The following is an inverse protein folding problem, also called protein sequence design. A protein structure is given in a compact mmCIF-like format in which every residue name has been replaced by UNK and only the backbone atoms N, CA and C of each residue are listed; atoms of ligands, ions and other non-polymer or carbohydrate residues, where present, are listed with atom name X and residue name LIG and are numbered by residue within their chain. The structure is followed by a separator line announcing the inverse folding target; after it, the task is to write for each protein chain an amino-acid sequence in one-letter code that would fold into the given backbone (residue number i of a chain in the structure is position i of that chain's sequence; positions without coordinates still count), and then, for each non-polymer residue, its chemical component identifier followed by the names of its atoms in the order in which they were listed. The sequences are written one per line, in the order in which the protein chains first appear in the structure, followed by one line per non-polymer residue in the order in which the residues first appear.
data_IF_905465094602
#
_entry.id   IF_905465094602
#
_cell.length_a   1.000
_cell.length_b   1.000
_cell.length_c   1.000
_cell.angle_alpha   90.00
_cell.angle_beta   90.00
_cell.angle_gamma   90.00
#
_symmetry.space_group_name_H-M   'P 1'
#
loop_
_entity.id
_entity.type
_entity.pdbx_description
1 polymer ?
#
# COMPACT_ATOMS: atom_id res chain seq x y z
N UNK A 1 15.66 -18.18 -3.94
CA UNK A 1 14.52 -17.93 -2.68
C UNK A 1 13.91 -16.97 -3.27
N UNK A 2 12.75 -16.69 -3.88
CA UNK A 2 12.41 -15.53 -4.24
C UNK A 2 11.62 -14.93 -2.31
N UNK A 3 11.90 -14.55 -1.96
CA UNK A 3 11.55 -13.57 -0.72
C UNK A 3 9.93 -13.34 -0.95
N UNK A 4 8.83 -13.46 -0.69
CA UNK A 4 7.50 -13.39 -0.06
C UNK A 4 7.49 -11.99 -0.41
N UNK A 5 7.09 -10.96 -1.42
CA UNK A 5 6.48 -9.61 -1.09
C UNK A 5 4.75 -9.73 -0.74
N UNK A 6 4.61 -9.90 0.48
CA UNK A 6 3.08 -9.46 0.61
C UNK A 6 3.20 -8.00 0.93
N UNK A 7 1.93 -7.82 0.90
CA UNK A 7 1.45 -6.22 1.07
C UNK A 7 0.18 -6.80 1.41
N UNK A 8 -0.27 -5.99 2.57
CA UNK A 8 -1.25 -5.97 3.57
C UNK A 8 -2.26 -4.61 3.51
N UNK A 9 -3.49 -4.69 3.18
CA UNK A 9 -4.42 -3.31 3.90
C UNK A 9 -5.42 -3.80 4.65
N UNK A 10 -4.80 -3.76 5.78
CA UNK A 10 -5.63 -3.36 7.16
C UNK A 10 -6.96 -2.30 6.95
N UNK A 11 -8.22 -2.09 6.92
CA UNK A 11 -9.20 -1.38 6.69
C UNK A 11 -10.34 -1.01 7.48
N UNK A 12 -11.08 -0.07 7.81
CA UNK A 12 -11.92 0.16 8.81
C UNK A 12 -13.40 -0.27 8.05
N UNK A 13 -13.98 -1.93 8.17
CA UNK A 13 -15.04 -1.92 7.90
C UNK A 13 -16.34 -1.05 8.18
N UNK A 14 -16.60 -0.60 9.25
CA UNK A 14 -17.47 0.25 10.01
C UNK A 14 -17.77 1.30 9.79
N UNK A 15 -16.37 2.01 8.62
CA UNK A 15 -16.21 3.35 8.39
C UNK A 15 -16.28 3.08 6.43
N UNK A 16 -16.66 2.19 6.13
CA UNK A 16 -17.17 2.36 4.66
C UNK A 16 -15.89 2.22 4.10
N UNK A 17 -14.65 1.88 4.33
CA UNK A 17 -13.42 2.43 3.74
C UNK A 17 -13.03 0.99 2.71
N UNK A 18 -13.69 0.19 2.56
CA UNK A 18 -13.43 -0.83 1.43
C UNK A 18 -13.20 -0.72 0.40
N UNK A 19 -14.44 0.53 -0.29
CA UNK A 19 -14.03 1.00 -1.99
C UNK A 19 -12.34 1.62 -2.07
N UNK A 20 -11.76 2.31 -0.50
CA UNK A 20 -10.07 3.28 -0.57
C UNK A 20 -9.52 2.14 -0.81
N UNK A 21 -9.98 0.88 -0.16
CA UNK A 21 -8.17 -0.27 0.18
C UNK A 21 -8.77 -0.96 -0.66
N UNK A 22 -9.85 -1.11 -1.59
CA UNK A 22 -9.79 -2.10 -2.79
C UNK A 22 -8.98 -0.94 -4.12
N UNK A 23 -9.46 0.25 -4.29
CA UNK A 23 -8.74 1.11 -5.06
C UNK A 23 -7.25 1.32 -5.07
N UNK A 24 -6.79 1.44 -4.01
CA UNK A 24 -5.13 1.38 -3.54
C UNK A 24 -4.86 -0.08 -3.54
N UNK A 25 -4.98 -1.01 -3.46
CA UNK A 25 -4.37 -2.73 -4.00
C UNK A 25 -4.50 -2.88 -5.37
N UNK A 26 -5.35 -1.95 -6.32
CA UNK A 26 -5.58 -1.92 -7.88
C UNK A 26 -4.32 -1.12 -8.44
N UNK A 27 -4.05 -0.03 -7.78
CA UNK A 27 -2.50 1.22 -7.60
C UNK A 27 -1.53 0.30 -7.64
N UNK A 28 -1.29 -0.37 -6.46
CA UNK A 28 -0.61 -1.04 -6.16
C UNK A 28 0.18 -2.35 -6.95
N UNK A 29 -1.05 -3.03 -7.31
CA UNK A 29 -1.13 -4.31 -8.03
C UNK A 29 -1.06 -4.13 -9.52
N UNK A 30 -1.34 -3.03 -9.70
CA UNK A 30 -0.83 -2.57 -11.14
C UNK A 30 0.67 -2.03 -11.46
N UNK A 31 0.97 -1.44 -10.62
CA UNK A 31 2.76 -1.20 -10.39
C UNK A 31 3.29 -2.15 -10.42
N UNK A 32 3.13 -2.85 -9.40
CA UNK A 32 4.10 -3.97 -9.20
C UNK A 32 3.82 -5.28 -9.14
N UNK A 33 3.25 -5.64 -10.43
CA UNK A 33 2.32 -6.78 -10.98
C UNK A 33 3.72 -7.91 -10.94
N UNK A 34 4.94 -7.75 -11.63
CA UNK A 34 5.81 -8.64 -11.17
C UNK A 34 6.75 -8.53 -10.13
N UNK A 35 6.38 -7.83 -8.72
CA UNK A 35 7.61 -7.85 -7.48
C UNK A 35 6.44 -8.53 -6.61
N UNK A 36 5.39 -8.38 -6.33
CA UNK A 36 4.27 -8.35 -5.39
C UNK A 36 4.41 -10.10 -5.93
N UNK A 37 3.87 -11.03 -5.06
CA UNK A 37 3.67 -12.32 -4.68
C UNK A 37 2.13 -12.09 -4.53
N UNK A 38 1.63 -11.09 -3.92
CA UNK A 38 0.45 -11.45 -3.38
C UNK A 38 0.15 -10.16 -2.67
N UNK A 39 -1.49 -9.60 -2.27
CA UNK A 39 -2.02 -8.71 -1.93
C UNK A 39 -3.43 -9.04 -1.07
N UNK A 40 -3.37 -8.84 0.23
CA UNK A 40 -4.55 -8.88 0.89
C UNK A 40 -5.34 -7.67 1.90
N UNK A 41 -6.58 -8.04 1.12
CA UNK A 41 -7.30 -6.31 2.39
C UNK A 41 -7.27 -7.09 3.14
N UNK A 42 -7.16 -6.53 4.60
CA UNK A 42 -7.47 -7.04 5.89
C UNK A 42 -8.76 -6.32 6.67
N UNK A 43 -9.61 -6.97 6.94
CA UNK A 43 -10.97 -6.46 7.86
C UNK A 43 -10.47 -5.70 8.87
N UNK A 44 -10.57 -4.57 9.49
CA UNK A 44 -10.65 -4.32 10.64
C UNK A 44 -11.27 -3.32 11.24
N UNK A 45 -11.24 -2.73 12.27
CA UNK A 45 -12.37 -1.80 13.29
C UNK A 45 -11.20 -0.79 13.71
N UNK A 46 -12.50 0.36 14.36
CA UNK A 46 -11.91 1.55 15.06
C UNK A 46 -10.97 2.27 14.47
N UNK A 47 -11.69 2.59 13.02
CA UNK A 47 -11.26 3.39 12.32
C UNK A 47 -9.73 3.30 11.89
N UNK A 48 -9.02 1.80 11.53
CA UNK A 48 -8.01 1.54 11.23
C UNK A 48 -7.82 2.05 9.35
N UNK A 49 -6.43 2.07 8.88
CA UNK A 49 -6.14 2.11 7.94
C UNK A 49 -4.96 2.54 7.40
N UNK A 50 -4.39 0.99 7.44
CA UNK A 50 -2.76 0.88 7.71
C UNK A 50 -2.15 -0.16 6.53
N UNK A 51 -1.46 0.20 6.06
CA UNK A 51 -0.20 -0.42 5.02
C UNK A 51 0.58 -1.27 5.53
N UNK A 52 0.82 -2.38 4.85
CA UNK A 52 2.29 -3.47 5.75
C UNK A 52 2.60 -3.77 4.52
N UNK A 53 4.22 -3.85 4.35
CA UNK A 53 4.98 -4.75 3.65
C UNK A 53 5.71 -5.59 4.43
N UNK A 54 5.69 -7.29 4.46
CA UNK A 54 6.21 -8.04 4.88
C UNK A 54 6.06 -8.11 6.30
N UNK A 55 4.81 -7.34 6.68
CA UNK A 55 4.40 -7.12 8.37
C UNK A 55 4.90 -5.92 9.03
N UNK A 56 5.92 -5.40 8.21
CA UNK A 56 6.29 -3.71 8.32
C UNK A 56 5.49 -2.59 8.12
N UNK A 57 4.79 -2.10 9.43
CA UNK A 57 4.26 -0.70 8.31
C UNK A 57 4.80 -0.03 7.62
N UNK A 58 3.98 0.40 6.52
CA UNK A 58 4.92 1.57 5.40
C UNK A 58 3.72 3.09 5.47
N UNK A 59 2.93 2.71 6.11
CA UNK A 59 1.89 3.98 6.21
C UNK A 59 0.64 3.21 7.16
N UNK A 60 0.34 4.02 8.46
CA UNK A 60 -0.46 4.56 9.24
C UNK A 60 -1.56 5.70 8.58
N UNK A 61 -2.57 5.64 8.45
CA UNK A 61 -3.78 6.90 8.62
C UNK A 61 -3.59 7.41 10.03
N UNK A 62 -2.97 6.98 10.97
CA UNK A 62 -3.25 8.06 12.09
C UNK A 62 -2.42 9.02 12.54
N UNK A 63 -1.28 8.77 11.50
CA UNK A 63 0.35 9.41 11.58
C UNK A 63 0.04 10.13 10.77
N UNK A 64 -0.09 9.83 9.85
CA UNK A 64 -0.24 10.16 7.81
C UNK A 64 -1.16 10.93 7.34
N UNK A 65 -2.62 10.65 7.74
CA UNK A 65 -3.65 10.82 7.04
C UNK A 65 -3.93 9.86 5.82
N UNK A 66 -4.68 9.98 5.39
CA UNK A 66 -5.30 9.18 4.26
C UNK A 66 -4.34 8.86 3.25
N UNK A 67 -3.85 7.95 2.83
CA UNK A 67 -2.91 7.61 1.68
C UNK A 67 -2.80 8.08 0.26
N UNK A 68 -2.41 8.92 0.23
CA UNK A 68 -2.19 9.33 -1.67
C UNK A 68 -1.27 8.31 -2.06
N UNK A 69 -2.17 7.98 -3.07
CA UNK A 69 -1.46 6.84 -3.59
C UNK A 69 0.07 6.58 -4.08
N UNK A 70 0.71 8.16 -4.64
CA UNK A 70 2.42 8.22 -5.28
C UNK A 70 3.14 8.10 -3.71
N UNK A 71 2.65 8.75 -2.70
CA UNK A 71 3.37 8.43 -1.39
C UNK A 71 3.34 6.82 -1.10
N UNK A 72 2.14 6.12 -1.04
CA UNK A 72 2.12 4.77 -0.90
C UNK A 72 3.28 3.97 -1.84
N UNK A 73 2.61 4.43 -3.16
CA UNK A 73 3.94 3.52 -4.13
C UNK A 73 5.48 3.83 -3.99
N UNK A 74 5.47 4.92 -3.55
CA UNK A 74 7.07 4.79 -3.07
C UNK A 74 7.89 4.26 -1.55
N UNK A 75 6.94 4.44 -0.56
CA UNK A 75 7.44 3.20 0.29
C UNK A 75 7.50 2.10 -0.15
N UNK A 76 6.34 1.78 -0.96
CA UNK A 76 5.95 0.11 -1.30
C UNK A 76 7.25 -0.44 -2.15
N UNK A 77 7.74 0.75 -3.10
CA UNK A 77 8.85 0.45 -3.76
C UNK A 77 10.31 0.10 -3.23
N UNK A 78 10.32 1.31 -2.32
CA UNK A 78 11.66 1.40 -1.12
C UNK A 78 11.88 0.16 -0.69
N UNK A 79 10.99 -0.81 -0.44
CA UNK A 79 11.00 -2.25 -0.22
C UNK A 79 10.98 -3.49 -0.48
N UNK A 80 10.37 -3.13 -2.09
CA UNK A 80 10.14 -4.47 -3.12
C UNK A 80 10.93 -4.32 -4.11
N UNK A 81 11.28 -3.12 -4.56
CA UNK A 81 11.52 -2.90 -5.62
C UNK A 81 12.66 -1.57 -6.11
N UNK A 82 14.31 -1.35 -4.85
CA UNK A 82 14.33 -0.10 -4.58
C UNK A 82 14.88 0.66 -5.81
N UNK A 83 15.52 -0.09 -7.04
CA UNK A 83 15.75 0.71 -8.03
C UNK A 83 14.87 1.14 -8.99
N UNK A 84 13.36 0.58 -8.96
CA UNK A 84 12.20 0.72 -10.30
C UNK A 84 11.85 1.92 -10.30
N UNK A 85 12.17 2.87 -11.50
CA UNK A 85 11.65 3.76 -11.98
C UNK A 85 10.16 4.18 -11.71
N UNK A 86 9.23 4.71 -11.16
CA UNK A 86 7.48 5.24 -10.55
C UNK A 86 7.20 6.21 -12.01
N UNK A 87 7.88 6.91 -12.59
CA UNK A 87 7.44 7.86 -13.47
C UNK A 87 7.44 9.20 -12.92
N UNK A 88 5.68 9.74 -12.96
CA UNK A 88 5.59 10.56 -12.39
C UNK A 88 5.06 10.62 -11.11
N UNK A 89 5.12 9.19 -10.50
CA UNK A 89 4.87 8.82 -9.05
C UNK A 89 6.19 9.47 -8.24
N UNK A 90 7.79 9.22 -9.05
CA UNK A 90 9.04 10.15 -8.37
C UNK A 90 8.75 11.47 -7.83
N UNK A 91 7.94 12.25 -8.89
CA UNK A 91 8.17 13.43 -8.48
C UNK A 91 7.09 13.99 -6.83
N UNK A 92 7.57 14.59 -6.26
CA UNK A 92 6.50 15.04 -4.75
C UNK A 92 5.51 15.83 -5.15
N UNK A 93 4.43 15.39 -4.79
CA UNK A 93 3.08 16.34 -5.13
C UNK A 93 3.13 17.71 -4.76
N UNK A 94 3.24 18.34 -5.56
CA UNK A 94 3.51 20.22 -5.78
C UNK A 94 2.20 20.75 -4.73
#
# INVERSE_FOLDING_TARGET
MSDVQRVEIEYCTRCRWLPRAAWLAQELLTTFETELTELALRPGTGGVFVVRVNDEVVWDRREQGFPEPTAVKRLVRDRVAPGKPLGHSDQPAP
#
